data_IF_863760197789
#
_entry.id   IF_863760197789
#
_cell.length_a   1.000
_cell.length_b   1.000
_cell.length_c   1.000
_cell.angle_alpha   90.00
_cell.angle_beta   90.00
_cell.angle_gamma   90.00
#
_symmetry.space_group_name_H-M   'P 1'
#
loop_
_entity.id
_entity.type
_entity.pdbx_description
1 polymer ?
#
# COMPACT_ATOMS: atom_id res chain seq x y z
N UNK A 1 -11.17 18.06 -6.25
CA UNK A 1 -11.23 17.39 -4.96
C UNK A 1 -9.86 16.93 -4.81
N UNK A 2 -8.96 17.33 -3.85
CA UNK A 2 -7.53 16.80 -3.27
C UNK A 2 -7.84 15.05 -2.70
N UNK A 3 -7.43 14.08 -3.52
CA UNK A 3 -7.21 12.84 -2.72
C UNK A 3 -6.27 12.98 -1.65
N UNK A 4 -7.35 12.64 -0.63
CA UNK A 4 -6.56 12.57 0.71
C UNK A 4 -6.53 11.19 0.98
N UNK A 5 -5.06 11.21 2.19
CA UNK A 5 -4.59 9.99 2.48
C UNK A 5 -5.97 8.72 2.73
N UNK A 6 -6.63 9.14 3.27
CA UNK A 6 -7.74 8.07 3.73
C UNK A 6 -8.58 7.71 2.63
N UNK A 7 -8.51 8.54 1.59
CA UNK A 7 -9.57 7.70 0.26
C UNK A 7 -8.42 7.20 -0.70
N UNK A 8 -7.13 7.22 -0.47
CA UNK A 8 -6.37 6.79 -1.74
C UNK A 8 -5.81 5.30 -0.63
N UNK A 9 -6.23 5.44 0.45
CA UNK A 9 -6.30 3.67 1.12
C UNK A 9 -7.73 3.21 1.22
N UNK A 10 -8.96 4.06 1.09
CA UNK A 10 -9.93 3.09 0.74
C UNK A 10 -10.50 2.65 -0.41
N UNK A 11 -9.51 3.00 -1.61
CA UNK A 11 -9.86 2.47 -3.06
C UNK A 11 -8.72 1.71 -3.22
N UNK A 12 -7.83 1.64 -2.50
CA UNK A 12 -6.38 0.43 -2.25
C UNK A 12 -7.38 -1.00 -1.69
N UNK A 13 -7.89 -0.47 -0.44
CA UNK A 13 -8.23 -1.40 -0.01
C UNK A 13 -9.25 -2.17 -0.56
N UNK A 14 -10.74 -1.09 -1.59
CA UNK A 14 -11.50 -1.50 -2.70
C UNK A 14 -10.94 -2.26 -3.56
N UNK A 15 -9.49 -1.99 -4.05
CA UNK A 15 -8.72 -3.28 -5.14
C UNK A 15 -8.48 -4.26 -4.76
N UNK A 16 -8.17 -4.30 -3.06
CA UNK A 16 -7.30 -5.68 -3.06
C UNK A 16 -8.72 -6.38 -2.27
N UNK A 17 -10.22 -5.78 -2.16
CA UNK A 17 -11.13 -6.62 -1.97
C UNK A 17 -11.90 -7.32 -3.29
N UNK A 18 -11.33 -6.67 -4.59
CA UNK A 18 -12.24 -7.26 -5.84
C UNK A 18 -11.35 -8.35 -5.85
N UNK A 19 -9.89 -8.16 -5.51
CA UNK A 19 -9.20 -9.84 -5.97
C UNK A 19 -9.90 -11.12 -5.42
N UNK A 20 -9.50 -12.54 -6.32
CA UNK A 20 -10.27 -13.76 -5.31
C UNK A 20 -9.55 -13.81 -4.20
N UNK A 21 -10.27 -14.43 -3.18
CA UNK A 21 -9.58 -14.66 -1.81
C UNK A 21 -8.22 -15.47 -1.93
N UNK A 22 -8.09 -16.44 -2.73
CA UNK A 22 -7.13 -17.04 -3.04
C UNK A 22 -5.37 -15.74 -3.44
N UNK A 23 -5.79 -14.73 -4.24
CA UNK A 23 -4.98 -14.37 -4.32
C UNK A 23 -4.86 -12.93 -3.25
N UNK A 24 -5.50 -13.04 -2.25
CA UNK A 24 -5.66 -12.00 -1.03
C UNK A 24 -4.48 -12.93 -0.06
N UNK A 25 -5.12 -14.24 0.37
CA UNK A 25 -4.61 -15.57 0.91
C UNK A 25 -2.91 -15.37 0.36
N UNK A 26 -2.59 -15.26 -0.71
CA UNK A 26 -1.53 -15.34 -0.78
C UNK A 26 -0.60 -14.15 -0.76
N UNK A 27 -1.25 -13.01 0.02
CA UNK A 27 -0.78 -11.82 0.02
C UNK A 27 -0.71 -11.15 1.76
N UNK A 28 -1.90 -12.23 2.24
CA UNK A 28 -2.05 -12.31 3.62
C UNK A 28 -1.13 -11.56 4.65
N UNK A 29 -0.86 -10.14 5.40
CA UNK A 29 0.15 -9.96 6.21
C UNK A 29 -0.17 -8.14 6.23
N UNK A 30 0.28 -8.07 7.67
CA UNK A 30 -0.18 -6.79 7.64
C UNK A 30 1.20 -5.55 7.00
N UNK A 31 0.76 -4.08 6.39
CA UNK A 31 1.78 -3.62 5.89
C UNK A 31 1.34 -2.28 6.22
N UNK A 32 2.62 -1.52 6.59
CA UNK A 32 2.53 -0.10 6.94
C UNK A 32 3.28 0.76 5.98
N UNK A 33 2.65 1.84 5.96
CA UNK A 33 2.59 2.40 5.05
C UNK A 33 3.05 4.26 5.89
N UNK A 34 4.38 4.94 6.03
CA UNK A 34 4.67 6.08 6.27
C UNK A 34 4.90 6.71 5.09
N UNK A 35 4.30 7.69 4.94
CA UNK A 35 3.81 8.75 4.21
C UNK A 35 4.33 10.05 4.60
N UNK A 36 5.41 10.34 3.80
CA UNK A 36 5.73 11.82 4.55
C UNK A 36 5.37 13.30 3.46
N UNK A 37 5.51 14.37 4.10
CA UNK A 37 4.91 15.72 3.47
C UNK A 37 3.70 16.40 3.87
N UNK A 38 3.46 16.81 3.35
CA UNK A 38 1.85 17.81 3.77
C UNK A 38 0.53 16.90 3.46
N UNK A 39 -0.14 16.45 4.32
CA UNK A 39 -1.14 15.32 4.23
C UNK A 39 -0.47 14.11 4.22
N UNK A 40 0.28 13.61 4.62
CA UNK A 40 1.10 12.34 4.86
C UNK A 40 0.82 11.93 6.52
N UNK A 41 1.18 10.80 6.85
CA UNK A 41 0.66 10.27 7.91
C UNK A 41 1.20 8.67 7.70
N UNK A 42 0.68 8.04 8.91
CA UNK A 42 1.05 6.52 8.83
C UNK A 42 -0.41 5.78 8.69
N UNK A 43 -0.53 4.80 7.86
CA UNK A 43 -1.30 4.15 7.55
C UNK A 43 -1.07 1.99 7.75
N UNK A 44 -1.83 1.71 7.97
CA UNK A 44 -1.71 0.27 8.27
C UNK A 44 -2.73 -0.08 7.23
N UNK A 45 -1.99 -1.50 6.56
CA UNK A 45 -3.00 -2.51 6.09
C UNK A 45 -3.15 -3.79 5.81
N UNK A 46 -4.20 -4.47 6.37
CA UNK A 46 -4.36 -5.56 7.03
C UNK A 46 -4.76 -6.34 5.72
N UNK A 47 -4.32 -7.08 5.24
CA UNK A 47 -5.00 -8.30 4.23
C UNK A 47 -4.68 -9.29 4.86
N UNK A 48 -6.26 -10.11 4.49
CA UNK A 48 -6.07 -11.76 4.89
C UNK A 48 -7.08 -11.95 3.83
N UNK A 49 -7.31 -13.80 3.90
CA UNK A 49 -7.94 -14.72 3.13
C UNK A 49 -9.60 -14.34 2.85
N UNK A 50 -9.70 -13.75 3.97
CA UNK A 50 -11.33 -13.21 3.69
C UNK A 50 -11.30 -11.87 3.45
N UNK A 51 -10.56 -11.10 4.15
CA UNK A 51 -11.25 -9.46 3.90
C UNK A 51 -9.72 -8.47 3.70
N UNK A 52 -9.45 -7.47 4.04
CA UNK A 52 -8.78 -6.29 3.58
C UNK A 52 -9.02 -4.52 4.82
N UNK A 53 -8.68 -4.96 5.91
CA UNK A 53 -8.73 -4.03 6.80
C UNK A 53 -7.47 -2.04 6.24
N UNK A 54 -7.59 -1.05 7.02
CA UNK A 54 -6.78 -0.23 7.11
C UNK A 54 -7.16 0.35 8.42
N UNK A 55 -6.25 0.72 8.87
CA UNK A 55 -5.88 1.79 10.10
C UNK A 55 -5.38 2.72 10.41
N UNK A 56 -5.70 3.69 10.36
CA UNK A 56 -4.57 5.02 10.90
C UNK A 56 -4.02 4.76 12.32
N UNK A 57 -2.55 5.11 11.81
CA UNK A 57 -1.46 4.68 12.73
C UNK A 57 -1.09 2.94 12.65
N UNK A 58 -0.48 2.74 13.50
CA UNK A 58 -0.41 0.92 13.41
C UNK A 58 0.51 0.64 14.84
N UNK A 59 0.06 0.29 15.82
CA UNK A 59 0.75 -0.80 17.07
C UNK A 59 0.54 -1.80 16.82
N UNK A 60 0.44 -2.92 15.72
CA UNK A 60 0.76 -3.87 15.23
C UNK A 60 2.04 -4.21 14.29
N UNK A 61 2.95 -5.21 15.02
CA UNK A 61 4.07 -5.83 13.88
C UNK A 61 3.54 -5.60 12.22
N UNK A 62 4.42 -5.21 11.56
CA UNK A 62 4.27 -4.76 9.89
C UNK A 62 5.48 -6.04 9.50
N UNK A 63 4.38 -6.87 8.61
CA UNK A 63 5.09 -7.60 7.76
C UNK A 63 6.42 -7.20 6.66
N UNK A 64 5.44 -5.76 6.43
CA UNK A 64 6.49 -4.83 5.07
C UNK A 64 6.48 -3.63 5.40
N UNK A 65 6.70 -2.59 5.98
CA UNK A 65 7.04 -1.11 5.61
C UNK A 65 7.59 -0.67 4.28
N UNK A 66 6.65 0.49 3.87
CA UNK A 66 6.49 1.41 3.08
C UNK A 66 7.13 2.24 3.51
N UNK A 67 7.89 3.57 2.85
CA UNK A 67 8.18 4.71 3.17
C UNK A 67 8.25 5.65 1.51
N UNK A 68 7.35 6.41 1.40
CA UNK A 68 7.52 7.45 0.11
C UNK A 68 6.69 8.81 0.76
N UNK A 69 6.72 9.72 0.02
CA UNK A 69 6.02 10.78 -0.06
C UNK A 69 4.60 11.15 -0.67
N UNK A 70 3.66 11.86 0.13
CA UNK A 70 2.40 11.89 -0.38
C UNK A 70 2.40 12.07 -1.48
N UNK A 71 3.14 13.21 -2.33
CA UNK A 71 2.87 13.49 -4.39
C UNK A 71 3.28 12.24 -4.54
N UNK A 72 3.92 11.06 -4.41
CA UNK A 72 4.44 9.48 -4.57
C UNK A 72 3.26 8.83 -4.69
N UNK A 73 2.88 9.11 -3.54
CA UNK A 73 1.51 7.94 -3.37
C UNK A 73 0.47 8.12 -4.36
N UNK A 74 -0.21 9.77 -4.93
CA UNK A 74 -1.13 10.04 -5.43
C UNK A 74 -0.77 9.40 -6.88
N UNK A 75 0.72 10.08 -6.84
CA UNK A 75 0.92 10.00 -8.79
C UNK A 75 0.79 7.95 -8.72
N UNK A 76 1.26 7.15 -7.50
CA UNK A 76 1.12 5.79 -8.11
C UNK A 76 -0.07 5.04 -7.81
N UNK A 77 -1.01 5.61 -6.83
CA UNK A 77 -2.70 5.85 -7.01
C UNK A 77 -3.28 5.75 -8.45
N UNK A 78 -2.80 6.79 -8.96
CA UNK A 78 -3.31 7.40 -10.21
C UNK A 78 -3.35 6.95 -10.99
N UNK A 79 -2.11 5.77 -10.95
CA UNK A 79 -1.06 5.27 -12.32
C UNK A 79 -0.49 5.98 -13.08
N UNK A 80 0.20 7.58 -12.55
CA UNK A 80 1.08 7.86 -13.11
C UNK A 80 2.55 7.67 -13.11
N UNK A 81 3.02 6.76 -11.97
CA UNK A 81 4.09 6.83 -12.10
C UNK A 81 4.12 4.88 -12.03
N UNK A 82 4.96 4.40 -12.23
CA UNK A 82 5.30 2.60 -11.82
C UNK A 82 6.09 2.50 -10.42
N UNK A 83 5.70 1.41 -9.77
CA UNK A 83 6.48 1.56 -8.14
C UNK A 83 7.91 1.07 -8.54
N UNK A 84 8.28 0.36 -9.00
CA UNK A 84 9.52 -0.11 -10.31
C UNK A 84 10.49 0.69 -10.21
N UNK A 85 9.94 1.95 -10.60
CA UNK A 85 11.21 3.21 -10.59
C UNK A 85 11.06 3.89 -9.36
N UNK A 86 10.08 4.19 -8.45
CA UNK A 86 10.48 4.67 -7.25
C UNK A 86 11.08 3.91 -6.55
N UNK A 87 11.38 2.72 -6.73
CA UNK A 87 11.79 1.67 -5.45
C UNK A 87 13.52 2.22 -5.91
N UNK A 88 14.18 1.79 -7.52
CA UNK A 88 15.10 2.02 -8.17
C UNK A 88 15.50 3.28 -7.77
N UNK A 89 14.93 4.61 -7.53
CA UNK A 89 15.29 6.08 -7.84
C UNK A 89 15.42 6.16 -5.80
N UNK A 90 14.95 4.92 -5.13
CA UNK A 90 15.28 5.21 -3.25
C UNK A 90 13.96 6.06 -2.96
N UNK A 91 12.72 6.63 -3.71
CA UNK A 91 11.62 7.14 -3.59
C UNK A 91 10.57 6.79 -2.74
N UNK A 92 11.10 5.00 -3.31
CA UNK A 92 9.97 4.34 -2.32
C UNK A 92 10.66 2.94 -1.55
N UNK A 93 10.82 3.32 -0.51
CA UNK A 93 11.78 2.17 0.52
C UNK A 93 11.02 1.38 0.95
N UNK A 94 11.23 0.40 0.86
CA UNK A 94 10.84 -1.33 1.32
C UNK A 94 11.87 -1.98 2.39
N UNK A 95 10.74 -2.05 3.22
CA UNK A 95 11.37 -2.80 4.53
C UNK A 95 10.93 -4.34 4.92
N UNK A 96 11.18 -5.08 5.53
CA UNK A 96 10.98 -6.41 5.53
C UNK A 96 10.60 -7.62 4.76
N UNK A 97 9.45 -8.07 4.67
CA UNK A 97 9.40 -9.26 3.69
C UNK A 97 8.92 -8.44 2.33
N UNK A 98 9.94 -8.91 1.18
CA UNK A 98 9.97 -8.33 0.04
C UNK A 98 8.82 -9.19 -0.55
N UNK A 99 9.07 -10.26 -0.62
CA UNK A 99 8.20 -11.35 -1.62
C UNK A 99 6.83 -10.98 -1.26
N UNK A 100 6.08 -10.50 0.06
CA UNK A 100 4.93 -9.89 0.27
C UNK A 100 4.68 -8.59 -0.49
N UNK A 101 5.79 -7.69 -0.38
CA UNK A 101 5.65 -6.42 -0.83
C UNK A 101 5.15 -6.87 -2.66
N UNK A 102 5.99 -7.18 -3.20
CA UNK A 102 6.00 -7.61 -4.52
C UNK A 102 4.37 -8.36 -5.15
N UNK A 103 3.66 -9.40 -4.08
CA UNK A 103 2.33 -9.76 -4.06
C UNK A 103 1.37 -8.63 -4.06
N UNK A 104 1.47 -7.79 -2.94
CA UNK A 104 0.88 -6.65 -2.88
C UNK A 104 0.71 -5.58 -4.03
N UNK A 105 2.16 -5.36 -4.43
CA UNK A 105 2.66 -4.60 -5.97
C UNK A 105 1.51 -5.12 -6.79
N UNK A 106 1.17 -6.64 -7.23
CA UNK A 106 0.72 -7.06 -8.54
C UNK A 106 -0.76 -7.29 -8.46
N UNK A 107 -1.11 -7.25 -6.64
CA UNK A 107 -3.01 -6.74 -6.21
C UNK A 107 -3.06 -5.08 -6.85
N UNK A 108 -2.54 -4.47 -6.76
CA UNK A 108 -2.38 -3.32 -7.33
C UNK A 108 -2.17 -2.54 -8.43
N UNK A 109 -1.55 -3.18 -9.04
CA UNK A 109 -1.28 -3.26 -10.44
C UNK A 109 -2.83 -2.39 -11.18
N UNK A 110 -2.79 -1.07 -11.57
CA UNK A 110 -3.76 -0.85 -12.63
C UNK A 110 -4.40 -1.82 -14.07
N UNK A 111 -5.04 -2.44 -14.09
CA UNK A 111 -5.40 -2.97 -15.19
C UNK A 111 -5.54 -1.77 -16.31
#
# INVERSE_FOLDING_TARGET
MAETLESIFADIRSRVLRKPPAVRAGAAATYRFEITGEGGGVMTLVVEAGGAEVETGGVRPAAVQFRLSMQDLRDLAGGRIRPFGLVLSGRLKITGNLSLAMRLGDILKPE
#
